data_IF_388392004111
#
_entry.id   IF_388392004111
#
_cell.length_a   1.000
_cell.length_b   1.000
_cell.length_c   1.000
_cell.angle_alpha   90.00
_cell.angle_beta   90.00
_cell.angle_gamma   90.00
#
_symmetry.space_group_name_H-M   'P 1'
#
loop_
_entity.id
_entity.type
_entity.pdbx_description
1 polymer ?
#
# COMPACT_ATOMS: atom_id res chain seq x y z
N UNK A 1 12.25 -7.39 7.76
CA UNK A 1 13.45 -7.63 6.39
C UNK A 1 13.16 -8.46 5.64
N UNK A 2 13.97 -8.51 4.10
CA UNK A 2 13.60 -9.59 3.44
C UNK A 2 14.85 -10.26 3.15
N UNK A 3 14.27 -12.09 2.71
CA UNK A 3 15.41 -12.83 2.02
C UNK A 3 15.12 -13.58 1.21
N UNK A 4 16.26 -14.27 0.71
CA UNK A 4 15.81 -15.07 -0.45
C UNK A 4 16.06 -16.33 -0.42
N UNK A 5 15.64 -17.61 -0.80
CA UNK A 5 16.53 -18.92 -0.76
C UNK A 5 16.82 -19.30 -1.89
N UNK A 6 17.96 -20.08 -2.00
CA UNK A 6 18.33 -20.67 -3.29
C UNK A 6 17.71 -21.53 -4.07
N UNK A 7 17.36 -21.68 -4.99
CA UNK A 7 16.26 -22.16 -5.88
C UNK A 7 14.87 -21.24 -5.67
N UNK A 8 14.58 -20.83 -5.28
CA UNK A 8 13.32 -19.90 -4.92
C UNK A 8 13.68 -18.46 -5.95
N UNK A 9 12.67 -18.31 -6.69
CA UNK A 9 12.91 -16.16 -7.37
C UNK A 9 12.20 -15.47 -6.97
N UNK A 10 11.89 -15.53 -5.51
CA UNK A 10 11.11 -13.89 -5.42
C UNK A 10 11.44 -13.96 -3.61
N UNK A 11 11.28 -13.14 -2.49
CA UNK A 11 11.73 -13.04 -1.41
C UNK A 11 10.93 -13.12 -0.40
N UNK A 12 11.01 -13.51 0.97
CA UNK A 12 10.21 -13.74 1.39
C UNK A 12 10.55 -12.40 2.76
N UNK A 13 9.16 -11.54 3.25
CA UNK A 13 9.28 -10.75 4.27
C UNK A 13 8.92 -11.42 5.26
N UNK A 14 9.44 -10.65 6.24
CA UNK A 14 10.22 -11.47 7.67
C UNK A 14 10.27 -10.27 8.29
N UNK A 15 9.58 -10.72 9.93
CA UNK A 15 10.05 -10.00 11.21
C UNK A 15 10.54 -10.44 12.26
N UNK A 16 11.12 -10.31 13.23
CA UNK A 16 11.31 -10.67 14.40
C UNK A 16 11.11 -9.69 15.58
N UNK A 17 10.65 -10.26 16.68
CA UNK A 17 9.56 -9.31 17.87
C UNK A 17 11.37 -9.00 19.07
N UNK A 18 11.11 -8.17 19.30
CA UNK A 18 12.03 -7.43 20.19
C UNK A 18 13.45 -7.50 20.03
N UNK A 19 13.69 -8.55 19.07
CA UNK A 19 15.34 -8.43 18.98
C UNK A 19 16.06 -9.30 17.54
N UNK A 20 17.21 -8.90 17.15
CA UNK A 20 17.74 -10.08 16.21
C UNK A 20 17.44 -11.60 16.58
N UNK A 21 17.38 -11.86 17.55
CA UNK A 21 18.14 -13.32 17.80
C UNK A 21 16.19 -13.80 18.36
N UNK A 22 15.33 -12.94 18.25
CA UNK A 22 13.50 -13.70 18.68
C UNK A 22 13.37 -14.46 17.32
N UNK A 23 11.83 -15.28 17.70
CA UNK A 23 11.70 -16.19 16.31
C UNK A 23 11.25 -15.29 15.11
N UNK A 24 11.66 -16.07 13.90
CA UNK A 24 11.55 -15.41 13.01
C UNK A 24 10.04 -15.23 12.59
N UNK A 25 9.02 -14.60 11.94
CA UNK A 25 7.53 -14.74 11.49
C UNK A 25 7.84 -14.46 10.21
N UNK A 26 7.14 -14.78 9.26
CA UNK A 26 7.33 -15.20 7.63
C UNK A 26 5.79 -13.78 7.91
N UNK A 27 5.60 -12.35 7.33
CA UNK A 27 4.48 -11.66 6.86
C UNK A 27 4.31 -12.15 5.61
N UNK A 28 4.96 -12.50 4.60
CA UNK A 28 5.30 -12.65 3.14
C UNK A 28 5.93 -13.58 2.09
N UNK A 29 5.27 -14.65 1.76
CA UNK A 29 6.07 -15.30 1.10
C UNK A 29 5.76 -15.19 -1.00
N UNK A 30 6.71 -14.23 -1.28
CA UNK A 30 6.08 -14.09 -2.63
C UNK A 30 6.24 -15.07 -3.42
N UNK A 31 6.73 -16.26 -3.12
CA UNK A 31 6.97 -17.34 -3.75
C UNK A 31 5.44 -17.98 -3.85
N UNK A 32 5.05 -18.26 -2.46
CA UNK A 32 3.31 -18.68 -2.60
C UNK A 32 2.60 -17.92 -3.63
N UNK A 33 2.58 -16.45 -3.61
CA UNK A 33 1.84 -15.93 -4.29
C UNK A 33 2.05 -16.26 -5.48
N UNK A 34 3.26 -16.11 -5.95
CA UNK A 34 3.81 -16.39 -7.72
C UNK A 34 3.35 -17.91 -7.97
N UNK A 35 2.89 -18.77 -7.23
CA UNK A 35 2.66 -20.12 -7.62
C UNK A 35 1.55 -20.27 -8.54
N UNK A 36 2.20 -20.82 -9.83
CA UNK A 36 0.85 -20.76 -10.43
C UNK A 36 0.63 -19.68 -12.14
N UNK A 37 1.67 -18.78 -11.74
CA UNK A 37 1.63 -17.37 -12.75
C UNK A 37 2.92 -17.09 -12.87
N UNK A 38 3.10 -16.93 -14.36
CA UNK A 38 4.17 -16.46 -15.07
C UNK A 38 4.98 -14.97 -14.28
N UNK A 39 3.59 -14.44 -14.09
CA UNK A 39 4.62 -12.73 -13.56
C UNK A 39 3.84 -13.20 -12.09
N UNK A 40 5.10 -11.92 -11.46
CA UNK A 40 4.08 -11.86 -9.85
C UNK A 40 4.87 -10.75 -9.15
N UNK A 41 4.36 -9.33 -8.86
CA UNK A 41 5.23 -8.35 -8.10
C UNK A 41 4.36 -7.85 -6.69
N UNK A 42 4.77 -8.17 -6.01
CA UNK A 42 4.48 -6.89 -4.74
C UNK A 42 4.59 -5.88 -5.07
N UNK A 43 4.08 -4.43 -5.22
CA UNK A 43 4.39 -3.11 -5.28
C UNK A 43 4.90 -2.70 -3.94
N UNK A 44 3.74 -3.03 -3.02
CA UNK A 44 3.91 -2.15 -2.03
C UNK A 44 3.69 -3.37 -0.98
N UNK A 45 4.40 -2.77 0.16
CA UNK A 45 4.17 -3.33 1.28
C UNK A 45 4.21 -2.42 2.56
N UNK A 46 2.81 -2.29 3.64
CA UNK A 46 2.78 -1.89 4.80
C UNK A 46 2.03 -1.98 5.78
N UNK A 47 2.55 -2.58 6.67
CA UNK A 47 2.44 -2.96 7.98
C UNK A 47 1.62 -1.88 8.83
N UNK A 48 0.98 -2.16 9.54
CA UNK A 48 -0.21 -0.95 10.19
C UNK A 48 0.20 -0.72 11.46
N UNK A 49 0.33 0.73 11.88
CA UNK A 49 0.56 1.02 12.87
C UNK A 49 0.79 0.23 14.64
N UNK A 50 -0.63 -0.47 14.67
CA UNK A 50 -0.27 -1.73 15.47
C UNK A 50 0.30 -2.94 15.57
N UNK A 51 0.64 -3.29 14.19
CA UNK A 51 1.94 -4.58 14.00
C UNK A 51 1.04 -5.38 13.66
N UNK A 52 -0.57 -5.41 13.51
CA UNK A 52 -1.99 -6.74 13.50
C UNK A 52 -2.29 -6.84 12.21
N UNK A 53 -1.86 -5.77 11.26
CA UNK A 53 -2.44 -6.41 9.79
C UNK A 53 -1.53 -5.91 8.97
N UNK A 54 -1.47 -6.45 7.61
CA UNK A 54 -0.49 -6.57 6.44
C UNK A 54 -1.06 -5.66 5.61
N UNK A 55 -1.31 -4.80 4.85
CA UNK A 55 -1.47 -4.59 3.24
C UNK A 55 0.08 -4.39 2.38
N UNK A 56 -0.66 -5.05 1.23
CA UNK A 56 -0.21 -5.47 0.48
C UNK A 56 -0.50 -5.28 -0.88
N UNK A 57 0.16 -4.63 -2.25
CA UNK A 57 -0.26 -4.71 -3.16
C UNK A 57 -0.01 -5.76 -4.18
N UNK A 58 -0.33 -6.22 -5.31
CA UNK A 58 -0.13 -7.74 -5.80
C UNK A 58 -0.63 -7.03 -7.33
N UNK A 59 0.35 -7.27 -8.21
CA UNK A 59 0.50 -7.87 -9.78
C UNK A 59 0.49 -9.23 -10.26
N UNK A 60 0.23 -9.66 -11.39
CA UNK A 60 0.41 -10.92 -11.78
C UNK A 60 0.23 -10.87 -13.55
N UNK A 61 -0.10 -9.50 -13.67
CA UNK A 61 0.04 -9.51 -15.33
C UNK A 61 1.67 -8.65 -15.49
N UNK A 62 2.16 -7.87 -14.77
CA UNK A 62 3.03 -6.89 -14.87
C UNK A 62 2.49 -5.93 -15.39
N UNK A 63 1.57 -4.92 -15.39
CA UNK A 63 0.89 -3.86 -16.05
C UNK A 63 0.45 -2.83 -14.68
N UNK A 64 1.71 -3.10 -13.56
CA UNK A 64 1.73 -2.00 -12.71
C UNK A 64 0.20 -1.33 -12.33
N UNK A 65 -1.03 -2.19 -12.29
CA UNK A 65 -1.97 -2.20 -12.14
C UNK A 65 -2.76 -2.99 -10.91
N UNK A 66 -1.73 -2.87 -9.40
CA UNK A 66 -2.36 -3.88 -8.28
C UNK A 66 -3.27 -3.97 -7.81
N UNK A 67 -3.74 -4.94 -7.43
CA UNK A 67 -4.88 -5.05 -6.23
C UNK A 67 -4.36 -5.05 -4.57
N UNK A 68 -4.30 -4.05 -4.20
CA UNK A 68 -4.20 -4.55 -2.78
C UNK A 68 -4.92 -5.23 -2.05
N UNK A 69 -4.66 -6.67 -1.28
CA UNK A 69 -4.87 -7.09 -0.40
C UNK A 69 -4.42 -6.89 1.36
N UNK A 70 -5.33 -7.29 1.90
CA UNK A 70 -4.80 -7.40 3.49
C UNK A 70 -4.72 -8.47 4.31
N UNK A 71 -4.22 -8.95 5.15
CA UNK A 71 -3.52 -10.17 5.62
C UNK A 71 -3.81 -9.67 7.15
N UNK A 72 -4.37 -10.49 8.22
CA UNK A 72 -4.09 -10.48 9.77
C UNK A 72 -3.04 -11.12 9.92
N UNK A 73 -2.05 -10.52 10.44
CA UNK A 73 -0.98 -11.09 10.97
C UNK A 73 -0.70 -12.02 12.54
N UNK A 74 -2.15 -12.20 13.21
CA UNK A 74 -2.04 -12.58 14.02
C UNK A 74 -2.57 -13.93 13.66
N UNK A 75 -3.86 -14.09 12.98
CA UNK A 75 -3.95 -15.38 12.24
C UNK A 75 -3.56 -15.89 10.79
N UNK A 76 -2.91 -15.25 10.10
CA UNK A 76 -2.07 -14.92 8.93
C UNK A 76 -3.49 -15.37 7.73
N UNK A 77 -4.86 -14.90 8.26
CA UNK A 77 -6.00 -14.86 7.31
C UNK A 77 -5.95 -13.51 6.35
N UNK A 78 -6.51 -13.82 4.98
CA UNK A 78 -6.88 -12.76 4.36
C UNK A 78 -7.97 -12.19 4.67
N UNK A 79 -8.16 -10.99 5.22
CA UNK A 79 -9.47 -9.90 5.25
C UNK A 79 -10.31 -9.85 3.90
N UNK A 80 -11.59 -9.87 3.92
CA UNK A 80 -12.64 -9.58 2.44
C UNK A 80 -12.23 -8.84 1.74
N UNK A 81 -11.53 -7.89 2.18
CA UNK A 81 -10.95 -6.54 1.25
C UNK A 81 -10.34 -6.63 0.31
N UNK A 82 -10.79 -6.03 -1.09
CA UNK A 82 -9.76 -5.93 -2.18
C UNK A 82 -9.87 -4.83 -2.54
N UNK A 83 -8.89 -4.15 -3.34
CA UNK A 83 -8.59 -2.46 -3.89
C UNK A 83 -7.98 -2.76 -5.05
N UNK A 84 -8.41 -2.58 -6.36
CA UNK A 84 -8.15 -2.82 -7.57
C UNK A 84 -7.85 -1.57 -7.84
N UNK A 85 -6.47 -1.45 -9.27
CA UNK A 85 -6.34 -0.38 -9.83
C UNK A 85 -5.53 0.42 -9.11
N UNK A 86 -4.63 -0.21 -8.08
CA UNK A 86 -4.20 0.90 -7.45
C UNK A 86 -2.40 0.98 -7.62
N UNK A 87 -1.99 1.55 -7.59
CA UNK A 87 -0.60 2.03 -8.15
C UNK A 87 0.34 2.02 -6.78
N UNK A 88 1.37 2.20 -6.85
CA UNK A 88 2.49 2.31 -5.76
C UNK A 88 2.24 3.00 -4.69
N UNK A 89 0.91 3.63 -4.76
CA UNK A 89 0.89 4.41 -3.43
C UNK A 89 -0.12 3.58 -2.45
N UNK A 90 0.47 3.06 -1.38
CA UNK A 90 0.07 2.65 -0.34
C UNK A 90 0.55 3.06 1.02
N UNK A 91 -0.69 3.29 2.07
CA UNK A 91 -0.22 4.17 3.13
C UNK A 91 -1.36 3.43 4.40
N UNK A 92 -1.07 3.44 5.86
CA UNK A 92 -2.26 3.39 6.97
C UNK A 92 -2.45 4.62 7.23
N UNK A 93 -3.61 5.07 7.95
CA UNK A 93 -3.60 5.84 8.87
C UNK A 93 -3.68 5.33 10.45
N UNK A 94 -3.32 5.98 11.49
CA UNK A 94 -2.87 5.42 12.62
C UNK A 94 -3.90 4.93 13.64
N UNK A 95 -5.50 4.73 12.55
CA UNK A 95 -6.83 3.70 13.44
C UNK A 95 -6.22 2.68 12.79
N UNK A 96 -5.52 1.92 12.30
CA UNK A 96 -5.73 0.52 12.08
C UNK A 96 -6.44 0.74 11.19
N UNK A 97 -7.38 0.96 10.23
CA UNK A 97 -8.53 1.07 9.93
C UNK A 97 -9.10 1.09 8.26
N UNK A 98 -7.79 2.58 8.26
CA UNK A 98 -8.01 3.22 6.80
C UNK A 98 -6.76 2.75 6.15
N UNK A 99 -6.71 2.69 4.94
CA UNK A 99 -5.70 3.03 3.98
C UNK A 99 -5.89 3.86 2.95
N UNK A 100 -5.00 4.43 2.64
CA UNK A 100 -5.06 5.42 1.43
C UNK A 100 -3.76 5.29 0.64
N UNK A 101 -4.53 5.17 -0.79
CA UNK A 101 -4.08 4.67 -2.06
C UNK A 101 -3.92 5.33 -2.87
N UNK A 102 -3.40 5.03 -4.48
CA UNK A 102 -3.10 6.22 -5.90
C UNK A 102 -3.92 5.28 -6.91
N UNK A 103 -4.62 5.59 -8.02
CA UNK A 103 -5.04 5.21 -9.09
C UNK A 103 -4.43 5.72 -9.93
N UNK A 104 -4.65 4.96 -11.08
CA UNK A 104 -3.86 5.15 -12.07
C UNK A 104 -5.37 5.79 -13.29
N UNK A 105 -4.78 6.88 -14.19
CA UNK A 105 -5.72 7.05 -15.20
C UNK A 105 -5.39 6.10 -16.40
N UNK A 106 -6.72 6.73 -17.60
CA UNK A 106 -6.41 5.88 -18.63
C UNK A 106 -5.23 6.08 -19.64
N UNK A 107 -3.89 7.26 -19.41
CA UNK A 107 -2.79 7.07 -19.75
C UNK A 107 -1.61 6.41 -18.80
N UNK A 108 -2.09 5.23 -17.91
CA UNK A 108 -1.43 4.68 -17.12
C UNK A 108 -0.60 5.30 -16.32
N UNK A 109 -1.28 6.93 -15.97
CA UNK A 109 -0.55 7.90 -14.71
C UNK A 109 -1.13 7.76 -13.60
N UNK A 110 -0.46 7.62 -12.45
CA UNK A 110 -1.29 8.16 -11.11
C UNK A 110 -1.38 9.13 -10.95
N UNK A 111 -3.07 9.57 -11.04
CA UNK A 111 -3.62 10.52 -10.96
C UNK A 111 -4.89 11.01 -10.02
N UNK A 112 -4.71 9.81 -9.10
CA UNK A 112 -5.82 10.48 -7.59
C UNK A 112 -5.21 9.85 -6.64
N UNK A 113 -5.75 10.36 -5.64
CA UNK A 113 -5.84 9.73 -4.36
C UNK A 113 -6.47 9.53 -3.48
N UNK A 114 -7.22 8.36 -3.26
CA UNK A 114 -8.19 7.90 -2.56
C UNK A 114 -8.27 6.93 -1.11
N UNK A 115 -9.17 7.04 0.04
CA UNK A 115 -9.64 6.76 0.91
C UNK A 115 -10.38 5.76 1.26
N UNK A 116 -9.75 4.01 1.66
CA UNK A 116 -10.52 2.80 1.84
C UNK A 116 -11.05 2.71 3.63
N UNK A 117 -12.03 2.33 3.59
CA UNK A 117 -12.26 1.99 5.43
C UNK A 117 -12.44 1.13 4.95
N UNK A 118 -11.72 -0.38 6.00
CA UNK A 118 -11.90 -1.53 6.23
C UNK A 118 -13.14 -2.19 6.80
N UNK A 119 -13.06 -3.60 5.43
CA UNK A 119 -14.83 -4.04 5.82
C UNK A 119 -15.92 -3.49 5.01
N UNK A 120 -15.35 -2.06 4.51
CA UNK A 120 -16.18 -1.72 3.36
C UNK A 120 -15.95 -2.02 2.14
N UNK A 121 -16.98 -1.86 1.13
CA UNK A 121 -16.82 -2.38 -0.50
C UNK A 121 -15.65 -1.10 -0.82
N UNK A 122 -14.91 -0.99 -2.10
CA UNK A 122 -14.16 -0.36 -2.50
C UNK A 122 -15.29 1.00 -3.13
N UNK A 123 -16.36 0.69 -3.68
CA UNK A 123 -17.33 1.41 -4.34
C UNK A 123 -17.56 2.83 -3.63
N UNK A 124 -17.48 2.25 -2.09
CA UNK A 124 -17.60 3.38 -1.09
C UNK A 124 -16.38 4.40 -0.88
N UNK A 125 -15.33 3.96 -1.18
CA UNK A 125 -13.87 4.50 -1.13
C UNK A 125 -13.85 5.92 -1.77
N UNK A 126 -13.54 7.41 -0.89
CA UNK A 126 -13.73 8.20 -1.08
C UNK A 126 -12.22 9.25 -1.95
N UNK A 127 -12.73 9.45 -2.89
CA UNK A 127 -11.81 10.26 -3.62
C UNK A 127 -11.35 11.64 -2.84
N UNK A 128 -9.88 11.79 -2.47
CA UNK A 128 -9.60 13.28 -1.63
C UNK A 128 -8.81 13.77 -2.81
N UNK A 129 -8.54 13.34 -4.09
CA UNK A 129 -7.88 14.65 -4.95
C UNK A 129 -8.05 13.76 -6.18
N UNK A 130 -8.05 14.52 -6.85
CA UNK A 130 -7.50 14.17 -8.57
C UNK A 130 -6.84 15.15 -9.54
N UNK A 131 -5.58 14.78 -9.86
CA UNK A 131 -4.98 15.89 -10.37
C UNK A 131 -5.42 16.28 -12.07
N UNK A 132 -5.99 17.18 -12.38
CA UNK A 132 -6.06 17.34 -14.06
C UNK A 132 -5.19 17.98 -14.51
N UNK A 133 -3.81 18.15 -14.12
CA UNK A 133 -3.02 18.69 -15.36
C UNK A 133 -1.91 17.13 -15.61
N UNK A 134 -1.89 16.91 -16.91
CA UNK A 134 -1.48 15.90 -17.02
C UNK A 134 0.09 15.70 -16.69
N UNK A 135 0.66 16.88 -16.91
CA UNK A 135 2.00 16.65 -16.14
C UNK A 135 2.54 16.43 -14.90
N UNK A 136 1.36 16.74 -13.80
CA UNK A 136 1.72 16.42 -12.26
C UNK A 136 1.49 14.74 -12.40
N UNK A 137 2.42 13.93 -11.61
CA UNK A 137 2.38 12.41 -11.29
C UNK A 137 1.46 12.71 -9.56
N UNK A 138 0.46 11.90 -8.87
CA UNK A 138 0.27 11.59 -7.88
C UNK A 138 1.22 10.81 -7.00
N UNK A 139 1.77 10.67 -5.98
CA UNK A 139 2.49 9.97 -5.07
C UNK A 139 2.13 10.00 -3.74
N UNK A 140 2.52 9.38 -2.81
CA UNK A 140 1.87 9.40 -1.60
C UNK A 140 2.80 8.69 -0.26
N UNK A 141 3.35 9.40 0.92
CA UNK A 141 3.88 8.78 1.39
C UNK A 141 3.57 9.29 2.87
N UNK A 142 4.16 8.55 3.98
CA UNK A 142 3.45 9.05 5.61
C UNK A 142 4.84 9.23 5.54
N UNK A 143 4.88 10.73 6.51
CA UNK A 143 5.58 11.19 7.36
C UNK A 143 6.67 10.58 8.47
N UNK A 144 8.21 10.50 8.93
CA UNK A 144 8.68 9.75 9.83
C UNK A 144 8.18 9.78 11.16
N UNK A 145 7.68 11.29 11.34
CA UNK A 145 6.71 11.23 12.82
C UNK A 145 5.65 10.16 12.97
N UNK A 146 4.61 9.71 11.73
CA UNK A 146 3.99 8.75 11.48
C UNK A 146 2.37 9.85 11.78
N UNK A 147 2.83 11.46 11.98
CA UNK A 147 1.57 12.17 12.00
C UNK A 147 1.01 12.71 10.89
N UNK A 148 1.52 12.67 9.58
CA UNK A 148 1.51 12.91 8.39
C UNK A 148 1.01 12.09 7.42
N UNK A 149 0.06 12.11 6.65
CA UNK A 149 -0.08 11.41 5.44
C UNK A 149 0.09 13.04 4.64
N UNK A 150 1.18 12.75 3.48
CA UNK A 150 1.40 13.47 2.55
C UNK A 150 1.09 13.04 1.01
N UNK A 151 0.17 13.81 0.40
CA UNK A 151 0.16 13.70 -1.06
C UNK A 151 1.43 14.36 -1.63
N UNK A 152 1.91 14.07 -2.28
CA UNK A 152 2.84 15.15 -3.08
C UNK A 152 2.69 14.95 -4.67
N UNK A 153 2.55 15.74 -5.32
CA UNK A 153 2.05 16.63 -6.28
C UNK A 153 3.33 16.70 -7.11
N UNK A 154 3.87 15.97 -8.02
CA UNK A 154 5.33 16.49 -9.03
C UNK A 154 5.36 16.37 -10.52
N UNK A 155 5.56 17.41 -11.13
CA UNK A 155 6.09 17.15 -12.55
C UNK A 155 8.04 17.47 -12.59
N UNK A 156 8.05 17.27 -13.91
CA UNK A 156 9.71 17.84 -14.04
C UNK A 156 10.06 19.77 -13.76
N UNK A 157 9.42 20.17 -13.22
CA UNK A 157 9.67 21.74 -13.08
C UNK A 157 9.29 22.03 -11.73
N UNK A 158 7.90 21.54 -11.37
CA UNK A 158 7.42 21.75 -10.12
C UNK A 158 6.53 20.93 -9.16
N UNK A 159 6.71 20.98 -7.73
CA UNK A 159 6.23 20.34 -7.15
C UNK A 159 5.58 20.73 -5.99
N UNK A 160 4.11 20.14 -5.60
CA UNK A 160 2.98 20.81 -4.39
C UNK A 160 3.05 19.59 -3.29
N UNK A 161 2.98 19.65 -2.03
CA UNK A 161 2.67 18.79 -1.11
C UNK A 161 1.20 19.22 -0.50
N UNK A 162 0.23 18.25 0.18
CA UNK A 162 -0.76 18.37 0.48
C UNK A 162 -0.43 17.56 1.96
N UNK A 163 -1.38 17.70 2.73
CA UNK A 163 -0.92 16.62 4.38
C UNK A 163 -2.48 16.62 4.61
N UNK A 164 -2.47 15.27 5.16
CA UNK A 164 -3.69 14.78 6.57
C UNK A 164 -3.26 14.05 7.65
N UNK A 165 -3.95 15.00 8.21
CA UNK A 165 -3.46 14.26 9.68
C UNK A 165 -4.09 12.99 9.77
N UNK A 166 -3.01 12.21 10.23
CA UNK A 166 -2.93 10.29 10.02
C UNK A 166 -3.53 9.92 11.19
N UNK A 167 -3.72 10.96 12.54
CA UNK A 167 -4.57 10.53 14.26
C UNK A 167 -6.23 10.73 13.34
N UNK A 168 -6.49 11.41 12.62
CA UNK A 168 -7.80 11.78 11.96
C UNK A 168 -8.21 11.45 10.28
N UNK A 169 -7.59 10.46 10.52
CA UNK A 169 -7.86 10.02 8.80
C UNK A 169 -9.29 10.14 7.89
N UNK A 170 -10.18 10.63 8.56
CA UNK A 170 -11.32 11.07 8.29
C UNK A 170 -11.43 12.50 7.82
N UNK A 171 -10.69 13.10 8.11
CA UNK A 171 -10.15 14.74 8.44
C UNK A 171 -9.76 15.10 6.82
N UNK A 172 -9.99 16.27 6.50
CA UNK A 172 -10.05 16.22 4.30
C UNK A 172 -8.54 17.19 4.92
N UNK A 173 -7.81 16.77 3.46
CA UNK A 173 -6.63 16.79 2.68
C UNK A 173 -5.94 18.18 3.21
N UNK A 174 -5.25 19.16 3.25
CA UNK A 174 -4.52 20.00 3.77
C UNK A 174 -3.66 20.95 3.06
#
# INVERSE_FOLDING_TARGET
YRRTVAGLDYPIYCRRAHSLEGEEEILLDVNELAAGHAFCEVGEFAVSPDHSLLAYALDRKGDEAFTIFVKDLRTGELLPDRIEGAYYGLEWGNDNATIFYTTLDHAHRPDALWRHRLGSAQANDVLLWREPDERFFVNLYKTRSRRFIVLHLHSNMTSEARVLDADAPDAPLR
#
